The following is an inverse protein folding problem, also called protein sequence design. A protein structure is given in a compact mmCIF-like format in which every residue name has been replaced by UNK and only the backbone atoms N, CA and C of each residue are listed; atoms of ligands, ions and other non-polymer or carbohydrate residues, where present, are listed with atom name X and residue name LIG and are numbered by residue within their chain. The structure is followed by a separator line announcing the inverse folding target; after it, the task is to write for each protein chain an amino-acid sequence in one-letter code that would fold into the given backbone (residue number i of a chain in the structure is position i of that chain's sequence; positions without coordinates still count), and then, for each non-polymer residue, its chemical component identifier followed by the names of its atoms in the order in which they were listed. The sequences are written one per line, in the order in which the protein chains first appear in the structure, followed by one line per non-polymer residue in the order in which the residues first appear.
data_IF_892258817457
#
_entry.id   IF_892258817457
#
_cell.length_a   1.000
_cell.length_b   1.000
_cell.length_c   1.000
_cell.angle_alpha   90.00
_cell.angle_beta   90.00
_cell.angle_gamma   90.00
#
_symmetry.space_group_name_H-M   'P 1'
#
loop_
_entity.id
_entity.type
_entity.pdbx_description
1 polymer ?
#
# COMPACT_ATOMS: atom_id res chain seq x y z
N UNK A 1 -16.91 5.21 2.13
CA UNK A 1 -15.47 4.48 1.00
C UNK A 1 -14.45 5.42 0.17
N UNK A 2 -13.58 4.66 -0.02
CA UNK A 2 -13.08 4.83 -1.53
C UNK A 2 -12.62 3.42 -2.16
N UNK A 3 -12.75 3.12 -3.34
CA UNK A 3 -12.60 1.86 -4.15
C UNK A 3 -11.49 2.14 -5.40
N UNK A 4 -10.31 1.32 -4.65
CA UNK A 4 -9.44 1.49 -5.52
C UNK A 4 -9.34 -0.07 -6.07
N UNK A 5 -8.88 0.23 -7.63
CA UNK A 5 -8.48 -0.94 -8.02
C UNK A 5 -7.44 -0.60 -8.82
N UNK A 6 -6.20 -1.56 -8.69
CA UNK A 6 -4.85 -1.17 -8.99
C UNK A 6 -4.43 -2.05 -10.80
N UNK A 7 -3.89 -1.43 -10.92
CA UNK A 7 -3.70 -1.62 -12.99
C UNK A 7 -2.97 -3.15 -12.82
N UNK A 8 -3.29 -4.20 -13.74
CA UNK A 8 -2.60 -5.38 -13.53
C UNK A 8 -0.98 -5.58 -13.75
N UNK A 9 -0.74 -4.72 -14.77
CA UNK A 9 1.03 -4.16 -14.11
C UNK A 9 1.39 -3.84 -13.01
N UNK A 10 0.62 -3.05 -12.60
CA UNK A 10 1.76 -2.70 -11.12
C UNK A 10 1.08 -4.30 -9.91
N UNK A 11 -0.23 -4.83 -10.28
CA UNK A 11 -0.10 -6.22 -9.43
C UNK A 11 0.81 -7.29 -9.99
N UNK A 12 1.55 -7.20 -11.21
CA UNK A 12 1.91 -8.20 -11.67
C UNK A 12 3.70 -7.82 -11.05
N UNK A 13 4.12 -6.27 -10.77
CA UNK A 13 5.57 -6.09 -10.15
C UNK A 13 5.37 -6.31 -9.18
N UNK A 14 4.20 -6.17 -7.97
CA UNK A 14 3.84 -5.86 -6.40
C UNK A 14 4.75 -4.95 -5.95
N UNK A 15 4.56 -4.79 -4.84
CA UNK A 15 4.99 -3.63 -4.03
C UNK A 15 5.31 -2.42 -4.65
N UNK A 16 4.18 -1.91 -5.69
CA UNK A 16 3.54 -1.08 -6.43
C UNK A 16 2.29 -0.29 -5.95
N UNK A 17 1.96 0.15 -4.60
CA UNK A 17 0.82 0.82 -4.60
C UNK A 17 0.75 1.95 -5.21
N UNK A 18 -0.51 2.18 -5.68
CA UNK A 18 -1.24 3.50 -5.80
C UNK A 18 -1.11 4.66 -5.01
N UNK A 19 -0.69 5.54 -5.36
CA UNK A 19 -0.59 7.30 -4.53
C UNK A 19 -1.55 7.23 -3.38
N UNK A 20 -2.92 6.96 -4.66
CA UNK A 20 -4.37 7.16 -4.02
C UNK A 20 -4.84 6.46 -2.93
N UNK A 21 -4.39 4.79 -2.41
CA UNK A 21 -4.23 4.66 -1.06
C UNK A 21 -3.86 5.39 0.15
N UNK A 22 -2.53 5.60 -0.18
CA UNK A 22 -1.87 6.76 0.47
C UNK A 22 -2.49 7.83 0.86
N UNK A 23 -3.24 9.13 0.16
CA UNK A 23 -3.94 10.01 0.04
C UNK A 23 -5.45 9.84 0.84
N UNK A 24 -6.12 8.44 0.43
CA UNK A 24 -7.14 8.17 1.08
C UNK A 24 -6.97 7.85 2.80
N UNK A 25 -5.86 7.16 2.90
CA UNK A 25 -5.37 6.90 4.18
C UNK A 25 -5.12 8.45 5.12
N UNK A 26 -4.79 8.87 4.41
CA UNK A 26 -4.15 10.37 5.33
C UNK A 26 -5.32 11.16 5.36
N UNK A 27 -6.93 11.37 4.45
CA UNK A 27 -7.56 11.82 5.16
C UNK A 27 -8.48 11.23 5.89
N UNK A 28 -8.66 10.29 6.43
CA UNK A 28 -9.11 9.09 7.17
C UNK A 28 -10.34 8.43 6.38
N UNK A 29 -10.08 8.38 5.07
CA UNK A 29 -11.14 7.34 4.56
C UNK A 29 -10.92 6.50 4.25
N UNK A 30 -12.44 4.98 5.10
CA UNK A 30 -12.59 3.85 4.31
C UNK A 30 -12.21 3.75 3.65
N UNK A 31 -10.58 2.30 3.24
CA UNK A 31 -10.47 2.18 1.79
C UNK A 31 -11.21 1.01 1.75
N UNK A 32 -11.38 0.32 0.11
CA UNK A 32 -11.64 -1.10 -0.05
C UNK A 32 -10.14 -1.06 -1.30
N UNK A 33 -9.50 -1.95 -1.43
CA UNK A 33 -8.79 -2.55 -2.69
C UNK A 33 -8.88 -3.97 -3.35
N UNK A 34 -8.06 -4.28 -4.17
CA UNK A 34 -7.62 -5.37 -4.74
C UNK A 34 -6.59 -6.22 -3.70
N UNK A 35 -6.50 -7.18 -3.82
CA UNK A 35 -5.19 -8.16 -3.43
C UNK A 35 -4.30 -8.30 -3.97
N UNK A 36 -2.71 -7.97 -3.80
CA UNK A 36 -1.55 -8.05 -4.37
C UNK A 36 -0.22 -8.17 -3.34
N UNK A 37 0.35 -8.35 -4.29
CA UNK A 37 1.86 -8.93 -3.27
C UNK A 37 2.82 -7.57 -2.82
N UNK A 38 2.87 -7.45 -1.85
CA UNK A 38 3.48 -6.53 -0.90
C UNK A 38 2.17 -5.33 -0.41
N UNK A 39 1.21 -5.56 -0.55
CA UNK A 39 -0.22 -4.78 -0.06
C UNK A 39 0.66 -4.71 1.54
N UNK A 40 -0.04 -5.52 2.57
CA UNK A 40 0.43 -5.68 3.92
C UNK A 40 1.43 -4.72 4.59
N UNK A 41 2.78 -4.85 3.45
CA UNK A 41 4.01 -4.07 4.05
C UNK A 41 3.98 -2.59 4.18
N UNK A 42 2.49 -1.88 3.22
CA UNK A 42 2.12 -0.50 3.04
C UNK A 42 1.00 -0.32 4.19
N UNK A 43 -0.09 -1.50 4.42
CA UNK A 43 -1.28 -1.32 5.08
C UNK A 43 -1.44 -2.68 5.94
N UNK A 44 -0.90 -2.95 7.46
CA UNK A 44 -0.93 -3.81 7.79
C UNK A 44 -2.80 -4.33 8.19
N UNK A 45 -2.84 -5.53 8.92
CA UNK A 45 -3.71 -5.87 9.33
C UNK A 45 -5.00 -5.14 10.43
N UNK A 46 -6.65 -5.18 9.08
CA UNK A 46 -7.43 -4.31 9.77
C UNK A 46 -6.83 -2.36 9.52
N UNK A 47 -6.16 -2.26 8.31
CA UNK A 47 -6.18 -0.89 8.22
C UNK A 47 -7.07 -0.86 6.45
N UNK A 48 -6.62 -1.61 6.01
CA UNK A 48 -7.76 -1.64 4.75
C UNK A 48 -8.46 -2.81 4.54
N UNK A 49 -9.94 -3.17 3.88
CA UNK A 49 -10.60 -4.33 3.31
C UNK A 49 -9.84 -4.51 1.71
N UNK A 50 -9.81 -5.29 2.07
CA UNK A 50 -9.65 -5.88 0.37
C UNK A 50 -10.68 -7.21 -0.01
N UNK A 51 -11.05 -6.65 -1.17
CA UNK A 51 -12.25 -7.64 -2.14
C UNK A 51 -11.48 -8.14 -4.10
N UNK A 52 -12.10 -9.27 -3.64
CA UNK A 52 -11.33 -10.02 -5.52
C UNK A 52 -12.51 -9.83 -6.60
N UNK A 53 -13.50 -9.29 -5.90
CA UNK A 53 -14.91 -9.60 -6.64
C UNK A 53 -15.73 -8.21 -6.30
N UNK A 54 -16.52 -8.08 -7.20
CA UNK A 54 -17.60 -7.07 -6.71
C UNK A 54 -18.81 -7.34 -5.77
N UNK A 55 -19.09 -8.87 -5.45
CA UNK A 55 -19.78 -9.30 -4.66
C UNK A 55 -19.52 -9.18 -3.04
N UNK A 56 -18.06 -8.71 -3.24
CA UNK A 56 -17.29 -8.61 -1.80
C UNK A 56 -17.36 -7.32 -1.45
N UNK A 57 -17.14 -6.57 -2.29
CA UNK A 57 -17.24 -4.91 -2.41
C UNK A 57 -18.98 -4.56 -1.61
N UNK A 58 -19.62 -5.01 -2.18
CA UNK A 58 -21.14 -4.72 -1.81
C UNK A 58 -21.46 -5.47 -0.55
N UNK A 59 -21.04 -7.01 -0.23
CA UNK A 59 -20.68 -7.53 1.27
C UNK A 59 -20.22 -6.38 2.37
N UNK A 60 -19.07 -5.89 2.01
CA UNK A 60 -18.52 -4.51 2.86
C UNK A 60 -19.18 -3.90 3.22
N UNK A 61 -19.85 -3.23 1.98
CA UNK A 61 -20.46 -1.66 1.91
C UNK A 61 -21.78 -2.30 2.93
N UNK A 62 -22.51 -3.09 2.70
CA UNK A 62 -24.05 -3.65 3.36
C UNK A 62 -23.96 -4.33 4.79
N UNK A 63 -22.66 -4.61 4.74
CA UNK A 63 -22.84 -5.81 6.09
C UNK A 63 -21.82 -4.68 7.54
N UNK A 64 -20.72 -3.81 7.02
CA UNK A 64 -19.64 -3.04 7.92
C UNK A 64 -20.35 -2.28 8.61
N UNK A 65 -20.69 -2.14 10.27
CA UNK A 65 -20.90 -1.03 10.50
C UNK A 65 -19.93 0.01 10.36
N UNK A 66 -20.76 1.18 10.98
CA UNK A 66 -19.66 2.75 10.82
C UNK A 66 -18.80 2.64 11.57
N UNK A 67 -18.84 1.95 13.07
CA UNK A 67 -18.21 1.56 14.51
C UNK A 67 -16.53 0.95 13.37
N UNK A 68 -16.68 -0.01 13.05
CA UNK A 68 -15.67 -0.72 12.21
C UNK A 68 -15.44 -0.08 11.46
N UNK A 69 -15.88 0.75 10.39
CA UNK A 69 -15.71 1.39 9.13
C UNK A 69 -14.48 2.42 9.52
N UNK A 70 -15.32 3.38 10.33
CA UNK A 70 -14.47 4.46 10.85
C UNK A 70 -13.11 3.89 11.81
N UNK A 71 -13.15 3.44 12.73
CA UNK A 71 -11.77 2.77 13.52
C UNK A 71 -10.61 2.21 12.45
N UNK A 72 -11.19 1.14 11.30
CA UNK A 72 -10.36 1.12 10.26
C UNK A 72 -9.66 2.06 9.93
N UNK A 73 -10.17 3.18 9.20
CA UNK A 73 -9.81 4.02 8.39
C UNK A 73 -8.59 5.52 9.48
N UNK A 74 -9.98 5.44 10.76
CA UNK A 74 -8.84 6.02 11.25
C UNK A 74 -6.83 5.12 12.12
N UNK A 75 -7.13 3.76 11.81
CA UNK A 75 -5.75 3.20 11.93
C UNK A 75 -4.69 3.21 10.67
N UNK A 76 -5.62 3.12 9.53
CA UNK A 76 -5.06 3.51 8.61
C UNK A 76 -4.10 4.73 8.14
N UNK A 77 -5.03 5.80 8.45
CA UNK A 77 -4.18 7.18 8.87
C UNK A 77 -3.31 7.15 9.89
N UNK A 78 -3.40 6.50 11.09
CA UNK A 78 -2.08 6.59 11.61
C UNK A 78 -1.00 5.95 11.21
N UNK A 79 -1.38 4.69 10.56
CA UNK A 79 -0.45 4.07 9.97
C UNK A 79 0.66 5.05 8.65
N UNK A 80 -0.36 5.32 8.08
CA UNK A 80 0.32 6.50 6.85
C UNK A 80 1.14 7.44 7.35
N UNK A 81 0.46 8.38 8.30
CA UNK A 81 1.41 9.28 9.09
C UNK A 81 2.65 9.38 9.29
N UNK A 82 2.71 7.85 10.15
CA UNK A 82 4.22 7.61 10.67
C UNK A 82 5.35 7.08 9.60
N UNK A 83 4.48 6.13 9.13
CA UNK A 83 5.74 5.63 8.27
C UNK A 83 5.98 5.75 6.51
N UNK A 84 4.55 6.45 6.17
CA UNK A 84 4.59 6.72 4.79
C UNK A 84 4.36 8.47 4.44
N UNK A 85 4.75 9.32 5.15
CA UNK A 85 4.81 10.55 4.87
C UNK A 85 6.34 10.85 4.06
N UNK A 86 6.06 11.84 2.62
CA UNK A 86 7.43 12.31 1.95
C UNK A 86 8.90 12.47 3.22
N UNK A 87 8.79 12.73 4.08
CA UNK A 87 9.80 13.10 5.05
C UNK A 87 10.28 11.67 5.47
N UNK A 88 9.30 10.81 6.31
CA UNK A 88 9.48 9.50 6.85
C UNK A 88 10.26 8.75 5.33
N UNK A 89 10.21 8.67 4.34
CA UNK A 89 10.18 7.68 3.10
C UNK A 89 11.59 8.26 2.78
N UNK A 90 11.56 9.57 2.61
CA UNK A 90 12.93 10.17 2.72
C UNK A 90 14.54 9.77 3.13
N UNK A 91 14.03 9.61 5.03
CA UNK A 91 14.88 9.23 5.91
C UNK A 91 15.26 7.81 6.16
N UNK A 92 13.88 7.10 5.43
CA UNK A 92 14.53 5.68 5.01
C UNK A 92 15.08 4.96 4.37
N UNK A 93 15.05 5.96 3.19
CA UNK A 93 16.11 5.70 1.71
C UNK A 93 17.65 6.23 2.24
N UNK A 94 17.70 7.40 2.89
CA UNK A 94 18.69 7.98 3.26
C UNK A 94 19.49 6.87 4.31
N UNK A 95 18.77 6.06 4.94
CA UNK A 95 19.64 5.03 6.44
C UNK A 95 19.70 4.07 5.21
N UNK A 96 18.92 3.63 4.45
CA UNK A 96 18.99 1.99 3.83
C UNK A 96 20.67 2.62 3.16
N UNK A 97 20.64 3.56 2.45
CA UNK A 97 22.04 4.00 1.36
C UNK A 97 23.30 3.88 2.57
N UNK A 98 22.58 4.44 3.50
CA UNK A 98 24.40 4.82 4.64
C UNK A 98 24.63 3.94 5.53
N UNK A 99 23.85 2.73 5.07
CA UNK A 99 24.10 1.74 5.60
C UNK A 99 25.11 0.76 5.60
N UNK A 100 26.60 0.58 6.23
CA UNK A 100 27.77 -0.36 5.32
C UNK A 100 27.42 -1.43 4.48
N UNK A 101 27.42 -1.37 3.28
CA UNK A 101 27.75 -2.64 2.56
C UNK A 101 28.36 -3.82 3.47
N UNK A 102 27.86 -4.90 3.32
CA UNK A 102 27.96 -6.08 3.74
C UNK A 102 28.38 -6.33 2.16
N UNK A 103 29.85 -6.83 1.77
CA UNK A 103 30.09 -6.92 0.30
C UNK A 103 28.71 -7.74 -0.71
N UNK A 104 28.30 -6.92 -1.83
CA UNK A 104 27.17 -7.71 -2.25
C UNK A 104 28.10 -7.15 -3.95
N UNK A 105 27.86 -8.75 -4.69
CA UNK A 105 28.54 -9.28 -5.99
C UNK A 105 28.09 -7.84 -6.57
N UNK A 106 28.70 -7.23 -7.37
CA UNK A 106 28.29 -6.09 -8.40
C UNK A 106 27.12 -7.16 -9.10
N UNK A 107 25.79 -5.93 -9.04
CA UNK A 107 24.31 -6.55 -10.07
C UNK A 107 25.44 -6.21 -11.12
N UNK A 108 25.30 -7.24 -12.50
CA UNK A 108 25.16 -7.48 -13.75
C UNK A 108 24.17 -7.22 -14.57
N UNK A 109 24.16 -5.63 -14.90
CA UNK A 109 23.08 -5.08 -15.50
C UNK A 109 23.64 -5.35 -16.71
N UNK A 110 23.35 -6.47 -17.58
CA UNK A 110 23.01 -6.56 -18.76
C UNK A 110 21.16 -6.06 -19.49
N UNK A 111 21.54 -4.53 -19.29
CA UNK A 111 20.63 -3.77 -19.99
C UNK A 111 20.65 -3.68 -21.32
N UNK A 112 20.64 -4.97 -22.61
CA UNK A 112 20.07 -5.31 -23.66
C UNK A 112 18.79 -5.46 -23.89
N UNK A 113 18.06 -4.60 -24.55
CA UNK A 113 17.29 -4.75 -25.50
C UNK A 113 15.65 -5.27 -25.03
N UNK A 114 14.98 -4.15 -24.40
CA UNK A 114 13.38 -4.12 -25.24
C UNK A 114 13.19 -3.19 -25.62
N UNK A 115 13.84 -2.66 -26.81
CA UNK A 115 12.45 -2.50 -28.88
C UNK A 115 11.47 -2.96 -28.73
#
# INVERSE_FOLDING_TARGET
YTLNVTRSSMVAAGWSPSVRLFEAAACATAIISDRWTGLDSFFPTATINTAGQAEEVIDILSRQSDRVRLAMAKRARATILASHTGAARAREFVSLLARPRSARPALDLDIESAA
#
